data_IF_600418744515
#
_entry.id   IF_600418744515
#
_cell.length_a   1.000
_cell.length_b   1.000
_cell.length_c   1.000
_cell.angle_alpha   90.00
_cell.angle_beta   90.00
_cell.angle_gamma   90.00
#
_symmetry.space_group_name_H-M   'P 1'
#
loop_
_entity.id
_entity.type
_entity.pdbx_description
1 polymer ?
#
# COMPACT_ATOMS: atom_id res chain seq x y z
N UNK A 1 16.83 -55.21 -70.77
CA UNK A 1 17.01 -54.38 -69.58
C UNK A 1 16.98 -52.81 -69.63
N UNK A 2 16.29 -52.77 -69.26
CA UNK A 2 16.08 -50.97 -68.35
C UNK A 2 15.42 -51.39 -67.11
N UNK A 3 16.13 -50.64 -66.56
CA UNK A 3 15.85 -49.80 -64.98
C UNK A 3 15.78 -48.86 -65.00
N UNK A 4 14.33 -48.04 -64.97
CA UNK A 4 13.90 -46.73 -64.12
C UNK A 4 14.30 -46.64 -62.91
N UNK A 5 15.08 -45.62 -62.58
CA UNK A 5 15.07 -45.02 -61.04
C UNK A 5 13.94 -43.98 -61.35
N UNK A 6 12.95 -44.54 -60.22
CA UNK A 6 11.96 -43.47 -59.35
C UNK A 6 12.54 -42.54 -58.27
N UNK A 7 12.74 -41.33 -58.72
CA UNK A 7 12.60 -40.62 -57.46
C UNK A 7 11.71 -40.44 -56.45
N UNK A 8 11.72 -40.29 -55.40
CA UNK A 8 11.12 -40.71 -54.24
C UNK A 8 10.82 -39.06 -53.65
N UNK A 9 10.03 -37.97 -53.79
CA UNK A 9 10.05 -36.63 -53.17
C UNK A 9 8.89 -37.18 -51.96
N UNK A 10 9.79 -37.31 -50.71
CA UNK A 10 9.23 -36.92 -49.59
C UNK A 10 8.83 -35.57 -49.03
N UNK A 11 7.52 -35.28 -49.26
CA UNK A 11 6.99 -33.59 -48.92
C UNK A 11 6.70 -34.02 -47.35
N UNK A 12 7.76 -33.82 -46.73
CA UNK A 12 7.04 -33.49 -45.24
C UNK A 12 6.30 -32.27 -44.92
N UNK A 13 5.12 -32.80 -44.32
CA UNK A 13 3.73 -32.21 -43.69
C UNK A 13 4.20 -31.89 -42.14
N UNK A 14 5.00 -30.09 -42.59
CA UNK A 14 4.64 -30.21 -40.97
C UNK A 14 3.56 -29.93 -40.26
N UNK A 15 2.92 -30.63 -39.28
CA UNK A 15 1.84 -30.29 -38.33
C UNK A 15 2.22 -29.00 -38.00
N UNK A 16 2.21 -28.12 -37.78
CA UNK A 16 1.97 -26.95 -36.86
C UNK A 16 1.05 -27.29 -36.04
N UNK A 17 1.07 -27.87 -35.05
CA UNK A 17 -0.04 -27.87 -33.58
C UNK A 17 0.06 -26.47 -32.95
N UNK A 18 -1.25 -26.11 -32.94
CA UNK A 18 -1.03 -25.08 -31.70
C UNK A 18 -1.01 -25.11 -30.27
N UNK A 19 0.16 -25.13 -30.16
CA UNK A 19 -0.16 -25.45 -28.33
C UNK A 19 -1.28 -24.13 -27.58
N UNK A 20 -2.66 -24.90 -27.39
CA UNK A 20 -3.34 -24.68 -26.52
C UNK A 20 -3.07 -24.17 -25.11
N UNK A 21 -2.24 -23.47 -24.75
CA UNK A 21 -1.53 -23.16 -23.23
C UNK A 21 -3.10 -23.66 -22.95
N UNK A 22 -3.95 -24.61 -22.56
CA UNK A 22 -4.53 -24.60 -21.14
C UNK A 22 -4.14 -24.36 -19.83
N UNK A 23 -4.30 -23.09 -19.48
CA UNK A 23 -4.46 -22.88 -17.85
C UNK A 23 -4.63 -24.13 -17.34
N UNK A 24 -3.58 -24.46 -16.53
CA UNK A 24 -4.31 -25.80 -15.55
C UNK A 24 -5.14 -25.78 -15.12
N UNK A 25 -5.96 -26.27 -14.67
CA UNK A 25 -7.15 -26.46 -14.21
C UNK A 25 -6.40 -26.54 -12.55
N UNK A 26 -6.42 -25.44 -11.70
CA UNK A 26 -6.28 -25.62 -9.94
C UNK A 26 -6.85 -26.59 -9.72
N UNK A 27 -6.43 -27.68 -8.83
CA UNK A 27 -7.04 -28.52 -8.05
C UNK A 27 -6.91 -28.08 -6.48
N UNK A 28 -7.88 -27.17 -6.35
CA UNK A 28 -7.57 -27.09 -4.73
C UNK A 28 -8.08 -27.52 -3.19
N UNK A 29 -8.23 -29.05 -3.36
CA UNK A 29 -8.21 -29.65 -2.96
C UNK A 29 -6.76 -30.57 -2.49
N UNK A 30 -6.02 -30.64 -3.55
CA UNK A 30 -4.39 -30.65 -3.35
C UNK A 30 -3.46 -29.62 -3.22
N UNK A 31 -3.76 -28.23 -3.00
CA UNK A 31 -3.49 -27.33 -2.43
C UNK A 31 -2.34 -27.71 -1.02
N UNK A 32 -0.90 -27.87 -1.18
CA UNK A 32 -0.21 -27.79 0.01
C UNK A 32 0.20 -26.08 0.43
N UNK A 33 0.71 -26.31 1.81
CA UNK A 33 1.60 -25.48 2.02
C UNK A 33 2.58 -25.21 1.24
N UNK A 34 2.82 -23.71 1.33
CA UNK A 34 4.03 -22.98 -0.03
C UNK A 34 3.78 -23.02 -1.38
N UNK A 35 2.42 -24.43 -1.69
CA UNK A 35 2.55 -24.15 -3.34
C UNK A 35 2.16 -22.24 -3.96
N UNK A 36 2.34 -22.74 -4.88
CA UNK A 36 1.95 -21.04 -5.80
C UNK A 36 1.13 -21.38 -7.26
N UNK A 37 0.11 -20.67 -7.05
CA UNK A 37 -0.76 -21.07 -8.33
C UNK A 37 -1.12 -19.51 -8.66
N UNK A 38 -1.53 -19.20 -10.14
CA UNK A 38 -2.28 -17.55 -10.39
C UNK A 38 -3.54 -18.01 -10.88
N UNK A 39 -3.90 -16.47 -10.24
CA UNK A 39 -5.04 -16.09 -9.88
C UNK A 39 -5.28 -14.84 -10.35
N UNK A 40 -6.58 -14.16 -11.24
CA UNK A 40 -6.99 -13.15 -10.99
C UNK A 40 -7.53 -12.22 -9.99
N UNK A 41 -7.31 -11.06 -10.03
CA UNK A 41 -7.34 -10.17 -8.70
C UNK A 41 -8.47 -10.62 -7.88
N UNK A 42 -10.25 -10.60 -8.92
CA UNK A 42 -11.30 -10.83 -8.31
C UNK A 42 -11.74 -12.13 -7.70
N UNK A 43 -10.81 -13.06 -7.70
CA UNK A 43 -10.68 -14.12 -7.04
C UNK A 43 -10.40 -14.17 -5.12
N UNK A 44 -10.17 -12.89 -4.93
CA UNK A 44 -9.11 -12.83 -3.84
C UNK A 44 -9.98 -12.18 -2.70
N UNK A 45 -10.64 -12.39 -2.38
CA UNK A 45 -11.06 -12.17 -1.03
C UNK A 45 -10.37 -11.42 0.35
N UNK A 46 -10.81 -9.93 0.99
CA UNK A 46 -9.81 -9.77 2.02
C UNK A 46 -10.02 -10.58 3.14
N UNK A 47 -9.30 -10.00 4.49
CA UNK A 47 -8.99 -10.40 5.49
C UNK A 47 -9.14 -9.57 6.69
N UNK A 48 -9.18 -8.06 5.55
CA UNK A 48 -9.57 -7.08 6.75
C UNK A 48 -10.33 -6.18 6.29
N UNK A 49 -11.10 -5.60 6.76
CA UNK A 49 -11.75 -4.09 6.66
C UNK A 49 -11.63 -2.73 5.97
N UNK A 50 -9.74 -2.75 6.34
CA UNK A 50 -9.63 -1.19 5.98
C UNK A 50 -8.08 -1.50 5.31
N UNK A 51 -7.74 -0.15 4.52
CA UNK A 51 -6.90 -0.31 3.79
C UNK A 51 -5.88 1.47 4.02
N UNK A 52 -4.90 1.30 3.85
CA UNK A 52 -3.68 2.52 3.75
C UNK A 52 -4.18 3.15 2.01
N UNK A 53 -4.89 3.60 2.25
CA UNK A 53 -5.04 4.48 0.73
C UNK A 53 -3.96 5.36 0.18
N UNK A 54 -3.08 6.24 1.20
CA UNK A 54 -1.86 7.06 0.99
C UNK A 54 -0.99 6.09 0.68
N UNK A 55 -0.60 4.74 0.84
CA UNK A 55 0.08 4.13 -0.05
C UNK A 55 -0.13 3.52 -1.19
N UNK A 56 -1.34 3.77 -1.56
CA UNK A 56 -1.61 2.98 -2.56
C UNK A 56 -1.85 4.99 -3.89
N UNK A 57 -1.81 5.94 -2.96
CA UNK A 57 -1.97 7.08 -3.85
C UNK A 57 -0.35 7.00 -4.01
N UNK A 58 0.31 6.99 -3.30
CA UNK A 58 2.13 6.78 -3.53
C UNK A 58 2.66 6.37 -4.72
N UNK A 59 1.59 4.89 -4.82
CA UNK A 59 2.23 4.17 -5.66
C UNK A 59 1.34 4.10 -7.00
N UNK A 60 0.04 5.22 -6.46
CA UNK A 60 -0.82 5.28 -8.44
C UNK A 60 0.39 6.94 -8.84
N UNK A 61 0.71 7.75 -8.02
CA UNK A 61 1.76 8.80 -8.68
C UNK A 61 2.63 8.11 -9.19
N UNK A 62 3.63 7.17 -8.30
CA UNK A 62 4.83 6.68 -9.07
C UNK A 62 4.58 5.96 -10.20
N UNK A 63 3.11 5.25 -10.69
CA UNK A 63 2.76 4.78 -11.71
C UNK A 63 2.71 5.81 -13.01
N UNK A 64 1.87 6.16 -12.39
CA UNK A 64 1.63 7.87 -13.72
C UNK A 64 2.90 8.27 -13.96
N UNK A 65 4.05 8.61 -13.09
CA UNK A 65 5.17 9.20 -13.16
C UNK A 65 6.06 8.46 -14.30
N UNK A 66 6.30 7.08 -13.64
CA UNK A 66 6.71 5.99 -14.82
C UNK A 66 5.95 4.76 -14.49
N UNK A 67 5.83 4.56 -15.85
CA UNK A 67 4.76 3.18 -16.14
C UNK A 67 5.92 2.09 -15.63
N UNK A 68 7.35 2.22 -16.06
CA UNK A 68 7.77 0.36 -15.94
C UNK A 68 7.81 0.45 -14.74
N UNK A 69 8.31 0.94 -13.72
CA UNK A 69 7.75 1.36 -12.32
C UNK A 69 6.36 0.14 -12.09
N UNK A 70 5.56 0.70 -12.44
CA UNK A 70 4.33 -0.38 -12.25
C UNK A 70 5.06 -1.86 -12.96
N UNK A 71 5.07 -1.88 -14.21
CA UNK A 71 5.52 -3.61 -14.22
C UNK A 71 6.73 -4.13 -13.80
N UNK A 72 7.35 -3.27 -13.12
CA UNK A 72 8.39 -3.36 -12.51
C UNK A 72 7.67 -3.92 -11.23
N UNK A 73 6.95 -3.34 -10.50
CA UNK A 73 6.39 -4.14 -9.62
C UNK A 73 5.38 -5.07 -9.72
N UNK A 74 4.73 -5.34 -10.52
CA UNK A 74 4.10 -6.40 -10.86
C UNK A 74 4.63 -7.52 -10.87
N UNK A 75 5.94 -7.25 -11.79
CA UNK A 75 6.30 -9.08 -12.08
C UNK A 75 7.33 -8.96 -10.49
N UNK A 76 7.76 -7.89 -9.73
CA UNK A 76 7.66 -8.00 -8.29
C UNK A 76 6.74 -9.12 -6.96
N UNK A 77 5.54 -8.29 -7.31
CA UNK A 77 4.36 -9.51 -6.53
C UNK A 77 4.73 -10.38 -7.65
N UNK A 78 4.54 -10.71 -8.24
CA UNK A 78 4.66 -11.85 -8.77
C UNK A 78 5.91 -13.04 -9.10
N UNK A 79 6.82 -12.84 -7.88
CA UNK A 79 7.98 -13.19 -7.47
C UNK A 79 8.93 -13.08 -8.66
N UNK A 80 9.04 -12.42 -9.71
CA UNK A 80 9.81 -12.09 -11.07
C UNK A 80 10.87 -11.38 -11.16
N UNK A 81 11.05 -10.91 -10.06
CA UNK A 81 12.58 -9.58 -9.62
C UNK A 81 12.26 -8.65 -10.23
N UNK A 82 11.66 -8.42 -11.08
CA UNK A 82 11.34 -7.34 -11.94
C UNK A 82 11.22 -7.02 -13.44
N UNK A 83 10.83 -6.00 -14.15
CA UNK A 83 10.55 -6.18 -15.48
C UNK A 83 11.45 -6.06 -16.74
N UNK A 84 11.61 -6.89 -17.56
CA UNK A 84 12.69 -7.13 -18.74
C UNK A 84 12.55 -6.02 -19.60
N UNK A 85 10.96 -6.42 -20.36
CA UNK A 85 10.67 -5.65 -21.65
C UNK A 85 9.10 -6.10 -21.20
N UNK A 86 9.23 -4.19 -21.76
CA UNK A 86 7.18 -3.92 -21.69
C UNK A 86 7.30 -2.71 -22.88
N UNK A 87 6.24 -1.97 -23.41
CA UNK A 87 6.07 -0.68 -23.92
C UNK A 87 4.82 -0.29 -23.44
N UNK A 88 4.18 0.46 -24.31
CA UNK A 88 3.47 1.59 -24.24
C UNK A 88 1.60 0.81 -24.97
N UNK A 89 2.01 -0.24 -25.31
CA UNK A 89 0.85 -0.93 -25.75
C UNK A 89 0.65 -2.14 -24.46
N UNK A 90 1.47 -2.63 -23.74
CA UNK A 90 1.73 -3.42 -22.82
C UNK A 90 0.40 -3.40 -22.22
N UNK A 91 -0.61 -4.57 -22.22
CA UNK A 91 -1.32 -4.56 -20.46
C UNK A 91 -1.03 -5.27 -19.38
N UNK A 92 -1.28 -4.62 -18.42
CA UNK A 92 -1.07 -5.49 -16.79
C UNK A 92 -2.39 -6.66 -16.64
N UNK A 93 -3.21 -6.87 -17.14
CA UNK A 93 -4.10 -7.74 -17.82
C UNK A 93 -3.20 -8.80 -18.75
N UNK A 94 -2.40 -8.25 -19.36
CA UNK A 94 -1.81 -10.04 -20.49
C UNK A 94 -0.50 -9.68 -20.47
N UNK A 95 -0.11 -10.98 -19.76
CA UNK A 95 1.38 -11.01 -19.76
C UNK A 95 2.07 -11.39 -20.74
N UNK A 96 1.55 -12.01 -22.13
CA UNK A 96 2.19 -11.70 -23.32
C UNK A 96 2.55 -10.68 -23.68
N UNK A 97 2.29 -9.51 -23.67
CA UNK A 97 2.21 -8.01 -23.60
C UNK A 97 3.51 -7.63 -23.49
N UNK A 98 4.08 -8.40 -21.87
CA UNK A 98 5.43 -7.39 -21.33
C UNK A 98 5.99 -9.25 -20.67
N UNK A 99 7.15 -8.70 -20.41
CA UNK A 99 8.24 -9.73 -19.66
C UNK A 99 9.29 -9.73 -19.03
N UNK A 100 8.88 -10.47 -17.49
CA UNK A 100 9.86 -10.06 -16.63
C UNK A 100 11.23 -10.93 -16.50
N UNK A 101 11.94 -10.23 -15.44
CA UNK A 101 13.35 -10.68 -15.66
C UNK A 101 13.26 -12.12 -15.53
N UNK A 102 12.78 -12.65 -14.33
CA UNK A 102 12.31 -13.97 -13.93
C UNK A 102 11.65 -14.42 -14.42
N UNK A 103 11.35 -15.71 -13.90
CA UNK A 103 9.79 -16.81 -13.95
C UNK A 103 9.31 -16.30 -12.97
N UNK A 104 7.61 -15.93 -13.17
CA UNK A 104 6.76 -16.19 -12.40
C UNK A 104 7.06 -17.20 -11.09
N UNK A 105 6.63 -16.55 -9.61
CA UNK A 105 6.84 -17.45 -8.84
C UNK A 105 8.50 -17.81 -8.14
N UNK A 106 9.42 -17.89 -8.72
CA UNK A 106 11.09 -18.14 -8.92
C UNK A 106 11.05 -17.69 -7.59
N UNK A 107 10.63 -16.35 -7.01
CA UNK A 107 11.43 -15.70 -5.22
C UNK A 107 9.59 -16.36 -4.76
N UNK A 108 9.58 -17.01 -4.44
CA UNK A 108 7.87 -17.39 -3.52
C UNK A 108 7.99 -16.36 -2.47
N UNK A 109 9.47 -15.88 -1.33
CA UNK A 109 9.08 -15.37 -0.67
C UNK A 109 9.06 -13.81 -0.93
N UNK A 110 8.78 -13.67 -1.89
CA UNK A 110 8.23 -12.32 -2.59
C UNK A 110 6.58 -12.22 -2.84
N UNK A 111 6.09 -13.24 -2.95
CA UNK A 111 4.94 -13.74 -2.96
C UNK A 111 3.71 -13.12 -2.24
N UNK A 112 2.51 -12.38 -2.65
CA UNK A 112 1.57 -12.60 -1.15
C UNK A 112 0.84 -13.99 -1.16
N UNK A 113 0.55 -13.92 0.15
CA UNK A 113 0.39 -15.52 0.47
C UNK A 113 -1.62 -15.23 0.56
N UNK A 114 -2.15 -16.29 0.17
CA UNK A 114 -3.74 -16.70 0.78
C UNK A 114 -3.84 -18.16 1.40
N UNK A 115 -4.82 -17.94 1.67
CA UNK A 115 -5.65 -18.89 2.87
C UNK A 115 -6.89 -19.89 1.70
N UNK A 116 -6.84 -20.81 1.12
CA UNK A 116 -8.00 -21.50 0.35
C UNK A 116 -9.09 -21.73 1.61
N UNK A 117 -10.10 -21.38 1.05
CA UNK A 117 -11.32 -21.50 2.01
C UNK A 117 -11.92 -22.42 2.61
N UNK A 118 -13.46 -22.33 2.81
CA UNK A 118 -14.12 -23.66 3.43
C UNK A 118 -14.30 -24.42 2.20
N UNK A 119 -15.02 -24.14 1.33
CA UNK A 119 -15.54 -23.41 0.16
C UNK A 119 -14.27 -23.97 -1.05
N UNK A 120 -14.62 -24.85 -2.34
CA UNK A 120 -13.72 -25.09 -3.76
C UNK A 120 -13.47 -23.46 -4.24
N UNK A 121 -12.39 -23.47 -4.47
CA UNK A 121 -12.08 -22.20 -5.24
C UNK A 121 -12.21 -20.42 -4.29
N UNK A 122 -12.28 -20.82 -3.14
CA UNK A 122 -12.36 -19.73 -2.21
C UNK A 122 -11.20 -19.30 -1.34
N UNK A 123 -10.70 -17.85 -2.28
CA UNK A 123 -9.91 -17.28 -1.44
C UNK A 123 -9.34 -16.21 -0.71
N UNK A 124 -8.53 -16.81 0.57
CA UNK A 124 -8.34 -15.16 1.25
C UNK A 124 -7.36 -14.36 1.15
N UNK A 125 -7.02 -13.34 1.15
CA UNK A 125 -5.81 -12.77 0.93
C UNK A 125 -5.35 -12.17 2.36
N UNK A 126 -3.86 -12.70 2.73
CA UNK A 126 -3.41 -12.47 3.73
C UNK A 126 -2.78 -11.35 3.75
N UNK A 127 -1.44 -11.43 3.07
CA UNK A 127 -0.50 -10.68 2.84
C UNK A 127 -0.64 -10.04 1.54
N UNK A 128 -0.48 -8.54 1.74
CA UNK A 128 -0.30 -8.22 0.43
C UNK A 128 -1.17 -7.05 -0.40
N UNK A 129 -2.52 -6.81 0.18
CA UNK A 129 -3.72 -6.78 0.54
C UNK A 129 -3.15 -4.95 -0.33
N UNK A 130 -2.70 -4.17 0.56
CA UNK A 130 -2.31 -2.82 -0.54
C UNK A 130 -1.66 -2.60 -1.52
N UNK A 131 -0.80 -3.56 -2.03
CA UNK A 131 0.02 -3.62 -3.08
C UNK A 131 -0.93 -3.96 -4.28
N UNK A 132 -1.86 -5.55 -4.10
CA UNK A 132 -2.53 -6.01 -5.06
C UNK A 132 -3.99 -5.18 -4.95
N UNK A 133 -4.81 -4.27 -4.00
CA UNK A 133 -5.11 -3.17 -4.17
C UNK A 133 -5.16 -2.09 -5.27
N UNK A 134 -3.50 -1.60 -5.11
CA UNK A 134 -2.94 -0.58 -6.21
C UNK A 134 -3.63 -0.99 -7.57
N UNK A 135 -3.00 -2.49 -7.87
CA UNK A 135 -3.28 -3.17 -9.10
C UNK A 135 -4.53 -3.28 -9.65
N UNK A 136 -5.43 -3.65 -8.65
CA UNK A 136 -7.18 -2.97 -8.60
C UNK A 136 -7.40 -1.78 -9.46
N UNK A 137 -7.02 -0.23 -8.39
CA UNK A 137 -7.26 0.98 -8.77
C UNK A 137 -6.38 1.54 -9.35
N UNK A 138 -5.74 0.68 -10.39
CA UNK A 138 -4.80 1.69 -11.42
C UNK A 138 -5.65 1.68 -12.55
N UNK A 139 -5.08 2.55 -13.57
CA UNK A 139 -5.24 2.86 -14.76
C UNK A 139 -5.09 1.10 -15.47
N UNK A 140 -5.68 0.73 -16.65
CA UNK A 140 -6.09 -0.92 -16.87
C UNK A 140 -5.38 -1.50 -16.56
N UNK A 141 -5.85 -1.29 -15.11
CA UNK A 141 -5.52 -2.51 -14.21
C UNK A 141 -7.14 -3.13 -13.88
N UNK A 142 -7.22 -2.85 -13.32
CA UNK A 142 -8.31 -4.40 -12.17
C UNK A 142 -8.77 -5.50 -12.23
N UNK A 143 -9.67 -6.41 -12.29
CA UNK A 143 -10.15 -7.85 -11.77
C UNK A 143 -9.21 -8.71 -12.45
N UNK A 144 -9.24 -8.66 -13.87
CA UNK A 144 -8.31 -9.58 -14.82
C UNK A 144 -7.08 -9.10 -14.38
N UNK A 145 -6.41 -8.25 -13.75
CA UNK A 145 -5.13 -8.76 -13.61
C UNK A 145 -4.36 -9.68 -12.78
N UNK A 146 -3.76 -11.21 -13.35
CA UNK A 146 -3.45 -12.22 -13.31
C UNK A 146 -1.76 -11.85 -12.28
N UNK A 147 -1.94 -12.91 -10.88
CA UNK A 147 -1.13 -12.58 -9.60
C UNK A 147 -0.87 -13.80 -9.70
N UNK A 148 0.32 -14.16 -8.95
CA UNK A 148 1.07 -15.37 -8.10
C UNK A 148 0.84 -15.28 -6.75
N UNK A 149 0.07 -16.36 -6.15
CA UNK A 149 -0.09 -15.96 -4.82
C UNK A 149 0.68 -17.48 -4.17
N UNK A 150 1.08 -17.45 -2.98
CA UNK A 150 1.20 -18.65 -2.14
C UNK A 150 0.32 -18.62 -1.26
N UNK A 151 0.14 -20.20 -0.95
CA UNK A 151 -1.04 -20.65 -0.31
C UNK A 151 -0.11 -21.04 1.27
N UNK A 152 -0.89 -20.17 2.05
CA UNK A 152 -0.18 -20.59 3.63
C UNK A 152 -0.76 -21.35 4.12
N UNK A 153 -2.36 -21.53 4.23
CA UNK A 153 -3.16 -22.58 4.61
C UNK A 153 -4.11 -23.45 3.24
N UNK A 154 -4.54 -24.65 3.79
CA UNK A 154 -5.18 -25.46 3.20
C UNK A 154 -6.68 -25.35 3.87
N UNK A 155 -7.35 -24.96 4.00
CA UNK A 155 -8.66 -25.43 5.33
C UNK A 155 -10.10 -25.19 4.27
N UNK A 156 -9.94 -26.07 3.26
CA UNK A 156 -10.56 -26.35 2.53
C UNK A 156 -11.79 -27.61 3.27
N UNK A 157 -13.17 -27.93 3.52
CA UNK A 157 -14.03 -28.58 4.25
C UNK A 157 -14.27 -28.40 6.08
N UNK A 158 -13.09 -27.31 6.31
CA UNK A 158 -13.23 -26.51 7.64
C UNK A 158 -14.84 -26.40 7.96
N UNK A 159 -15.57 -25.97 6.78
CA UNK A 159 -16.73 -25.55 7.44
C UNK A 159 -17.31 -24.58 8.47
N UNK A 160 -18.08 -24.59 9.36
CA UNK A 160 -18.18 -24.07 10.08
C UNK A 160 -17.04 -22.83 11.25
N UNK A 161 -16.47 -24.68 11.31
CA UNK A 161 -14.50 -24.00 12.01
C UNK A 161 -13.99 -22.99 11.63
N UNK A 162 -13.73 -22.53 9.89
CA UNK A 162 -12.67 -21.58 9.44
C UNK A 162 -12.56 -20.24 9.79
N UNK A 163 -13.66 -19.49 10.39
CA UNK A 163 -13.42 -18.62 11.46
C UNK A 163 -12.85 -17.95 12.33
N UNK A 164 -12.67 -19.42 12.88
CA UNK A 164 -12.21 -20.02 14.36
C UNK A 164 -10.62 -20.21 14.00
N UNK A 165 -10.42 -20.87 13.06
CA UNK A 165 -8.65 -21.09 12.59
C UNK A 165 -8.06 -19.88 12.24
N UNK A 166 -8.58 -18.97 11.50
CA UNK A 166 -7.99 -17.68 10.59
C UNK A 166 -8.00 -17.11 11.70
N UNK A 167 -8.80 -16.63 12.86
CA UNK A 167 -9.06 -15.93 14.23
C UNK A 167 -7.75 -16.26 14.87
N UNK A 168 -7.43 -17.92 15.01
CA UNK A 168 -5.93 -17.93 15.91
C UNK A 168 -5.06 -18.30 14.98
N UNK A 169 -5.13 -18.49 13.95
CA UNK A 169 -3.51 -18.35 13.42
C UNK A 169 -3.43 -16.53 12.93
N UNK A 170 -4.27 -15.66 13.23
CA UNK A 170 -3.81 -14.48 13.01
C UNK A 170 -3.82 -13.98 11.35
N UNK A 171 -5.00 -14.61 11.13
CA UNK A 171 -4.79 -14.53 9.28
C UNK A 171 -6.28 -13.96 8.90
N UNK A 172 -6.90 -13.34 9.91
CA UNK A 172 -8.02 -12.25 9.68
C UNK A 172 -7.65 -10.98 11.20
N UNK A 173 -8.23 -9.65 10.55
CA UNK A 173 -8.19 -8.77 11.01
C UNK A 173 -9.56 -8.07 11.18
N UNK A 174 -10.11 -8.66 11.72
CA UNK A 174 -12.06 -8.47 12.30
C UNK A 174 -12.16 -6.88 12.88
N UNK A 175 -11.46 -5.69 12.62
CA UNK A 175 -11.76 -4.40 12.72
C UNK A 175 -11.62 -3.30 11.56
N UNK A 176 -13.20 -2.52 11.70
CA UNK A 176 -13.06 -1.13 10.87
C UNK A 176 -12.42 -0.26 11.24
N UNK A 177 -12.36 0.83 10.10
CA UNK A 177 -11.92 2.15 10.02
C UNK A 177 -12.02 3.22 11.46
N UNK A 178 -12.84 2.35 12.42
CA UNK A 178 -13.58 3.41 13.51
C UNK A 178 -12.65 2.62 14.47
N UNK A 179 -11.76 1.03 14.58
CA UNK A 179 -11.28 0.58 15.37
C UNK A 179 -12.26 -0.31 16.24
N UNK A 180 -13.45 -0.51 15.64
CA UNK A 180 -14.23 -1.17 16.16
C UNK A 180 -14.45 -2.64 15.89
N UNK A 181 -14.58 -3.70 16.50
CA UNK A 181 -14.68 -5.00 16.10
C UNK A 181 -16.15 -5.03 15.42
N UNK A 182 -15.97 -6.02 14.44
CA UNK A 182 -16.69 -6.30 12.86
C UNK A 182 -16.99 -8.25 13.08
N UNK A 183 -17.52 -8.51 12.26
CA UNK A 183 -17.92 -9.72 12.00
C UNK A 183 -17.48 -10.25 10.89
N UNK A 184 -16.77 -11.53 10.79
CA UNK A 184 -16.32 -11.84 9.22
C UNK A 184 -17.09 -11.54 8.45
N UNK A 185 -18.66 -12.14 8.41
CA UNK A 185 -19.83 -11.38 7.29
C UNK A 185 -19.58 -10.02 6.96
N UNK A 186 -18.85 -9.17 7.86
CA UNK A 186 -19.15 -7.86 7.44
C UNK A 186 -17.82 -7.48 6.80
N UNK A 187 -16.63 -8.44 6.57
CA UNK A 187 -15.61 -8.06 5.26
C UNK A 187 -15.92 -8.01 4.09
N UNK A 188 -15.20 -7.27 3.28
CA UNK A 188 -16.16 -6.68 1.98
C UNK A 188 -15.52 -7.99 0.62
N UNK A 189 -16.53 -7.70 -0.08
CA UNK A 189 -16.25 -9.16 -1.05
C UNK A 189 -15.17 -9.03 -2.29
N UNK A 190 -15.09 -7.95 -2.04
CA UNK A 190 -13.87 -7.90 -3.11
C UNK A 190 -12.41 -6.99 -2.12
N UNK A 191 -11.02 -6.77 -2.98
CA UNK A 191 -9.96 -6.19 -2.59
C UNK A 191 -10.14 -4.62 -3.18
N UNK A 192 -9.52 -3.66 -3.30
CA UNK A 192 -9.41 -2.02 -3.73
C UNK A 192 -10.27 -1.39 -2.97
N UNK A 193 -9.54 0.18 -3.22
CA UNK A 193 -10.64 1.07 -2.40
C UNK A 193 -12.20 1.43 -2.57
N UNK A 194 -12.83 1.09 -3.50
CA UNK A 194 -14.22 1.37 -3.35
C UNK A 194 -15.17 0.46 -2.27
N UNK A 195 -13.99 -0.62 -1.84
CA UNK A 195 -14.76 -1.95 -0.85
C UNK A 195 -14.48 -1.86 0.36
N UNK A 196 -13.04 -1.46 0.76
CA UNK A 196 -12.09 -1.68 1.66
C UNK A 196 -12.60 -0.13 2.16
N UNK A 197 -12.34 0.11 3.37
CA UNK A 197 -12.60 1.84 4.39
C UNK A 197 -11.00 2.19 4.17
N UNK A 198 -10.82 3.40 4.15
CA UNK A 198 -9.76 4.34 4.56
C UNK A 198 -9.59 4.35 5.90
N UNK A 199 -8.46 3.69 6.25
CA UNK A 199 -8.15 3.72 7.92
C UNK A 199 -6.91 4.84 8.26
N UNK A 200 -7.13 5.74 8.25
CA UNK A 200 -6.55 7.48 8.11
C UNK A 200 -5.13 7.11 9.27
N UNK A 201 -5.00 6.43 10.49
CA UNK A 201 -4.50 6.14 11.17
C UNK A 201 -3.12 4.92 11.15
N UNK A 202 -3.85 3.87 9.87
CA UNK A 202 -3.16 3.03 9.20
C UNK A 202 -2.26 3.51 8.24
N UNK A 203 -2.80 4.97 7.94
CA UNK A 203 -1.40 5.69 6.43
C UNK A 203 -0.63 6.23 7.33
N UNK A 204 -0.98 6.85 8.60
CA UNK A 204 0.09 7.44 9.57
C UNK A 204 1.43 6.96 10.01
N UNK A 205 1.00 5.39 10.62
CA UNK A 205 1.96 4.48 10.80
C UNK A 205 2.41 3.58 9.98
N UNK A 206 2.03 3.69 9.13
CA UNK A 206 2.76 2.89 7.71
C UNK A 206 3.73 3.99 7.10
N UNK A 207 3.52 5.60 6.81
CA UNK A 207 4.74 6.04 6.65
C UNK A 207 5.55 6.56 7.75
N UNK A 208 5.58 5.88 8.74
CA UNK A 208 6.33 6.12 10.43
C UNK A 208 7.28 4.92 10.37
N UNK A 209 7.69 3.60 9.53
CA UNK A 209 7.86 2.52 9.88
C UNK A 209 9.44 3.39 9.22
N UNK A 210 10.03 2.89 10.64
CA UNK A 210 11.60 3.18 10.37
C UNK A 210 11.80 4.53 10.61
N UNK A 211 10.78 5.55 11.35
CA UNK A 211 10.85 6.73 11.85
C UNK A 211 10.41 6.74 13.43
N UNK A 212 9.63 6.02 13.89
CA UNK A 212 9.05 6.17 14.86
C UNK A 212 8.97 4.34 15.54
N UNK A 213 8.98 3.64 14.93
CA UNK A 213 9.02 2.34 15.28
C UNK A 213 9.82 1.43 13.99
N UNK A 214 10.72 0.07 14.54
CA UNK A 214 10.94 -0.90 13.55
C UNK A 214 10.16 -1.95 13.33
N UNK A 215 10.12 -2.86 12.37
CA UNK A 215 9.70 -4.39 13.11
C UNK A 215 10.67 -5.31 13.98
N UNK A 216 10.37 -5.53 14.97
CA UNK A 216 11.73 -6.26 15.82
C UNK A 216 12.45 -7.20 14.88
N UNK A 217 13.46 -7.33 15.34
CA UNK A 217 14.42 -8.47 14.68
C UNK A 217 13.98 -9.69 15.23
N UNK A 218 14.39 -10.86 14.62
CA UNK A 218 14.19 -12.42 15.00
C UNK A 218 15.98 -12.33 15.99
N UNK A 219 15.45 -12.66 17.20
CA UNK A 219 16.91 -12.45 18.14
C UNK A 219 17.52 -13.75 18.09
N UNK A 220 17.19 -14.87 17.20
CA UNK A 220 17.95 -15.84 17.34
C UNK A 220 17.49 -17.21 18.19
N UNK A 221 16.66 -16.71 19.26
CA UNK A 221 15.81 -17.77 20.55
C UNK A 221 14.30 -18.19 19.60
N UNK A 222 13.68 -17.55 19.49
CA UNK A 222 12.27 -17.57 18.60
C UNK A 222 12.61 -17.05 17.52
N UNK A 223 12.62 -17.56 16.40
CA UNK A 223 12.49 -16.98 14.71
C UNK A 223 11.18 -17.09 14.38
N UNK A 224 10.45 -17.30 15.41
CA UNK A 224 8.37 -17.13 14.97
C UNK A 224 7.79 -15.76 15.25
N UNK A 225 8.93 -15.26 16.87
CA UNK A 225 8.22 -13.82 17.36
C UNK A 225 8.95 -12.67 16.45
N UNK A 226 9.41 -12.79 15.32
CA UNK A 226 9.84 -11.72 14.29
C UNK A 226 8.49 -10.87 13.27
N UNK A 227 8.02 -11.65 12.97
CA UNK A 227 6.88 -11.38 12.62
C UNK A 227 5.52 -11.14 13.48
N UNK A 228 5.37 -10.05 13.55
CA UNK A 228 4.33 -9.48 14.46
C UNK A 228 3.15 -10.01 13.63
N UNK A 229 1.75 -10.01 13.54
CA UNK A 229 0.38 -10.19 12.91
C UNK A 229 -0.20 -8.60 12.98
N UNK A 230 -0.10 -7.65 11.67
CA UNK A 230 -1.08 -7.31 11.86
C UNK A 230 -0.14 -5.86 12.45
N UNK A 231 1.18 -5.60 11.96
CA UNK A 231 2.37 -4.62 13.04
C UNK A 231 1.59 -3.09 13.44
N UNK A 232 1.39 -2.66 11.90
CA UNK A 232 0.80 -1.48 11.28
C UNK A 232 -0.67 -1.24 11.83
N UNK A 233 -1.41 -1.81 11.66
CA UNK A 233 -2.77 -2.08 12.27
C UNK A 233 -3.34 -2.17 14.09
N UNK A 234 -2.01 -2.80 14.72
CA UNK A 234 -1.97 -2.19 16.38
C UNK A 234 -1.48 -1.36 16.51
N UNK A 235 -0.46 -0.90 16.06
CA UNK A 235 0.32 0.81 16.24
C UNK A 235 -1.16 2.21 15.79
N UNK A 236 -1.83 1.50 14.72
CA UNK A 236 -2.89 2.21 14.63
C UNK A 236 -4.04 2.28 15.63
N UNK A 237 -4.32 1.29 15.96
CA UNK A 237 -5.26 0.94 16.58
C UNK A 237 -5.00 1.91 17.66
N UNK A 238 -3.25 1.56 18.40
CA UNK A 238 -3.16 2.34 19.93
C UNK A 238 -2.97 4.20 19.47
N UNK A 239 -2.39 4.23 18.42
CA UNK A 239 -2.24 5.89 18.32
C UNK A 239 -3.71 6.44 18.24
N UNK A 240 -4.72 5.76 17.34
CA UNK A 240 -6.20 6.41 18.29
C UNK A 240 -7.14 6.54 19.35
N UNK A 241 -6.09 5.82 20.42
CA UNK A 241 -6.26 6.51 21.66
C UNK A 241 -6.00 8.08 22.25
N UNK A 242 -4.65 7.97 21.45
CA UNK A 242 -3.84 9.40 22.03
C UNK A 242 -4.19 10.47 21.03
N UNK A 243 -4.18 10.50 20.00
CA UNK A 243 -4.72 11.64 18.55
C UNK A 243 -6.30 11.17 18.05
N UNK A 244 -6.97 12.33 17.35
CA UNK A 244 -7.69 12.60 16.77
C UNK A 244 -7.53 13.31 15.71
N UNK A 245 -6.98 11.94 15.00
CA UNK A 245 -6.94 12.31 12.93
C UNK A 245 -7.87 13.49 12.48
N UNK A 246 -9.20 13.29 13.11
CA UNK A 246 -10.21 14.60 12.06
C UNK A 246 -9.84 15.48 12.76
N UNK A 247 -8.58 16.25 13.70
CA UNK A 247 -8.43 17.37 13.92
C UNK A 247 -7.53 18.00 13.00
N UNK A 248 -7.15 17.92 12.09
CA UNK A 248 -6.43 17.79 10.63
C UNK A 248 -7.20 17.58 9.57
N UNK A 249 -6.97 18.78 8.60
CA UNK A 249 -7.17 18.28 6.77
C UNK A 249 -5.81 17.12 6.49
N UNK A 250 -5.78 16.33 6.15
CA UNK A 250 -5.16 15.18 5.84
C UNK A 250 -4.97 15.79 3.75
N UNK A 251 -5.78 16.79 3.65
CA UNK A 251 -5.68 17.17 1.96
C UNK A 251 -4.92 18.11 2.22
N UNK A 252 -4.34 18.97 3.46
CA UNK A 252 -3.10 20.22 3.56
C UNK A 252 -1.77 19.59 3.93
N UNK A 253 -1.03 19.95 2.96
CA UNK A 253 0.51 19.31 3.29
C UNK A 253 1.02 19.32 4.50
N UNK A 254 0.69 20.47 5.16
CA UNK A 254 1.10 21.19 6.51
C UNK A 254 0.62 20.76 7.83
N UNK A 255 -0.76 20.99 7.20
CA UNK A 255 -1.47 19.85 8.19
C UNK A 255 -1.48 18.52 8.67
N UNK A 256 -1.14 17.44 7.29
CA UNK A 256 -0.59 16.51 7.08
C UNK A 256 0.50 16.48 7.94
N UNK A 257 1.37 16.99 7.58
CA UNK A 257 2.95 16.58 7.94
C UNK A 257 2.93 16.97 9.57
N UNK A 258 1.99 17.97 9.98
CA UNK A 258 1.79 18.16 11.65
C UNK A 258 1.38 16.80 12.46
N UNK A 259 0.13 16.20 11.47
CA UNK A 259 -0.59 15.04 12.33
C UNK A 259 0.51 13.90 12.24
N UNK A 260 1.50 13.51 11.25
CA UNK A 260 3.02 12.81 11.14
C UNK A 260 3.68 12.84 12.27
N UNK A 261 3.90 14.43 12.51
CA UNK A 261 4.95 14.64 13.55
C UNK A 261 4.40 14.67 15.14
N UNK A 262 3.03 14.78 14.77
CA UNK A 262 2.82 14.10 16.16
C UNK A 262 2.22 12.95 16.35
N UNK A 263 1.88 12.08 15.38
CA UNK A 263 1.48 10.62 15.88
C UNK A 263 3.03 10.00 16.22
N UNK A 264 3.94 10.69 15.48
CA UNK A 264 5.62 10.11 15.44
C UNK A 264 6.01 10.08 16.57
N UNK A 265 5.55 11.46 17.47
CA UNK A 265 6.14 11.85 18.71
C UNK A 265 5.23 10.88 19.80
N UNK A 266 4.04 10.67 19.80
CA UNK A 266 3.23 9.80 20.54
C UNK A 266 3.81 8.22 20.51
N UNK A 267 4.12 7.70 19.57
CA UNK A 267 4.93 6.63 19.20
C UNK A 267 5.80 6.14 20.10
N UNK A 268 7.08 7.16 20.04
CA UNK A 268 8.14 6.94 20.95
C UNK A 268 7.90 7.42 22.28
N UNK A 269 6.94 8.32 22.82
CA UNK A 269 6.75 8.68 24.11
C UNK A 269 5.62 7.55 24.85
N UNK A 270 5.21 6.88 24.64
CA UNK A 270 4.61 5.73 24.84
C UNK A 270 5.64 4.90 25.91
N UNK A 271 4.87 4.51 27.05
CA UNK A 271 5.95 3.48 28.32
C UNK A 271 6.28 2.53 27.34
N UNK A 272 7.28 2.00 27.83
CA UNK A 272 8.18 0.92 26.96
C UNK A 272 6.69 -0.64 26.96
N UNK A 273 6.55 -0.56 28.19
CA UNK A 273 5.18 -1.42 28.98
C UNK A 273 4.05 -1.72 28.53
N UNK A 274 3.67 -0.15 27.69
CA UNK A 274 2.09 -0.13 27.04
C UNK A 274 1.98 -1.29 26.29
N UNK A 275 0.74 -2.29 25.98
CA UNK A 275 0.49 -2.86 25.69
C UNK A 275 -0.48 -2.26 23.80
N UNK A 276 0.68 -2.91 22.95
CA UNK A 276 -0.18 -1.87 21.84
C UNK A 276 -1.34 -2.97 21.19
N UNK A 277 -2.39 -2.13 20.95
CA UNK A 277 -3.61 -2.39 20.76
C UNK A 277 -4.10 -4.00 20.99
N UNK A 278 -3.96 -4.72 19.88
CA UNK A 278 -4.31 -5.98 20.42
C UNK A 278 -3.55 -7.70 20.01
N UNK A 279 -2.09 -6.73 20.17
CA UNK A 279 -0.88 -7.55 19.73
C UNK A 279 -0.91 -8.54 20.89
N UNK A 280 -1.27 -8.42 22.30
CA UNK A 280 -0.60 -8.67 23.29
C UNK A 280 0.87 -8.56 23.92
N UNK A 281 1.62 -7.32 22.72
CA UNK A 281 2.87 -7.34 22.76
C UNK A 281 3.24 -5.70 23.71
N UNK A 282 3.95 -5.38 24.31
CA UNK A 282 4.53 -4.07 24.82
C UNK A 282 5.03 -2.83 23.63
N UNK A 283 5.31 -1.84 23.71
CA UNK A 283 5.48 -0.92 22.93
C UNK A 283 6.63 -1.34 22.35
N UNK A 284 7.88 -1.72 23.18
CA UNK A 284 8.90 -1.98 23.31
C UNK A 284 9.01 -3.30 22.58
N UNK A 285 8.28 -4.32 22.61
CA UNK A 285 8.39 -5.34 22.05
C UNK A 285 7.81 -5.35 20.43
N UNK A 286 6.96 -4.23 20.28
CA UNK A 286 6.41 -4.05 19.05
C UNK A 286 7.60 -3.13 18.35
N UNK A 287 8.55 -2.91 18.67
CA UNK A 287 9.53 -2.45 17.69
C UNK A 287 9.69 -1.01 17.99
N UNK A 288 9.31 -0.38 19.09
CA UNK A 288 9.49 1.30 19.30
C UNK A 288 10.61 1.81 19.07
N UNK A 289 10.78 2.98 18.45
CA UNK A 289 12.13 3.65 19.20
C UNK A 289 12.33 4.16 20.08
N UNK A 290 13.11 4.62 20.48
CA UNK A 290 13.86 5.56 21.42
C UNK A 290 13.71 6.70 21.60
N UNK A 291 13.80 7.60 20.27
CA UNK A 291 13.31 8.66 19.85
C UNK A 291 12.92 8.77 18.51
N UNK A 292 11.95 9.79 17.89
CA UNK A 292 11.66 9.62 16.44
C UNK A 292 13.16 9.93 15.81
N UNK A 293 12.93 9.92 14.57
CA UNK A 293 14.46 9.88 13.75
C UNK A 293 13.80 11.15 12.71
N UNK A 294 14.13 12.07 13.48
CA UNK A 294 13.78 13.72 12.94
C UNK A 294 14.42 13.39 11.78
N UNK A 295 15.60 13.33 11.06
CA UNK A 295 16.14 13.56 10.31
C UNK A 295 15.21 12.63 9.14
N UNK A 296 15.01 11.46 9.45
CA UNK A 296 13.64 10.02 7.98
C UNK A 296 12.32 11.40 8.18
N UNK A 297 12.03 11.66 9.49
CA UNK A 297 10.60 12.40 9.20
C UNK A 297 11.13 13.58 8.37
N UNK A 298 11.55 14.53 8.61
CA UNK A 298 12.19 15.56 7.32
C UNK A 298 12.16 14.96 5.99
N UNK A 299 12.73 14.17 5.96
CA UNK A 299 13.18 13.69 4.50
C UNK A 299 11.94 13.04 4.11
N UNK A 300 10.84 12.73 4.84
CA UNK A 300 9.55 12.30 4.45
C UNK A 300 8.62 13.54 4.21
N UNK A 301 8.82 14.34 4.93
CA UNK A 301 7.99 15.34 4.70
C UNK A 301 7.98 16.32 3.49
N UNK A 302 9.25 16.51 3.43
CA UNK A 302 9.69 17.69 2.67
C UNK A 302 10.57 17.02 0.88
N UNK A 303 10.53 16.00 0.99
CA UNK A 303 11.16 15.40 -0.08
C UNK A 303 9.62 15.08 -0.69
N UNK A 304 9.54 15.69 -1.95
CA UNK A 304 8.73 15.41 -3.09
C UNK A 304 8.25 13.85 -3.96
N UNK A 305 9.67 13.18 -3.84
CA UNK A 305 9.37 11.82 -4.48
C UNK A 305 9.28 11.01 -3.12
N UNK A 306 9.25 11.30 -1.62
CA UNK A 306 9.38 10.32 -0.87
C UNK A 306 7.56 9.97 -1.01
N UNK A 307 6.93 8.56 0.01
CA UNK A 307 5.88 8.37 -0.22
C UNK A 307 5.05 9.37 0.14
N UNK A 308 4.87 9.92 1.09
CA UNK A 308 4.22 11.07 1.40
C UNK A 308 4.13 12.18 0.24
N UNK A 309 5.10 12.74 -0.10
CA UNK A 309 5.05 13.55 -0.82
C UNK A 309 4.10 13.25 -2.42
N UNK A 310 4.68 11.85 -2.79
CA UNK A 310 3.77 11.23 -3.65
C UNK A 310 2.14 11.09 -3.41
N UNK A 311 2.02 10.80 -2.17
CA UNK A 311 0.74 10.71 -2.05
C UNK A 311 -0.24 12.09 -1.72
N UNK A 312 0.26 12.69 -1.31
CA UNK A 312 -0.16 14.08 -1.50
C UNK A 312 0.00 14.89 -3.11
N UNK A 313 1.16 14.46 -3.48
CA UNK A 313 0.96 14.99 -5.50
C UNK A 313 -0.48 14.59 -5.92
N UNK A 314 -0.53 13.40 -5.55
CA UNK A 314 -2.15 12.49 -6.19
C UNK A 314 -3.24 12.45 -5.70
N UNK A 315 -3.41 13.04 -4.23
CA UNK A 315 -4.40 13.59 -3.35
C UNK A 315 -4.88 14.60 -3.96
N UNK A 316 -4.18 15.78 -3.93
CA UNK A 316 -4.55 17.33 -4.64
C UNK A 316 -4.97 16.91 -6.10
N UNK A 317 -4.21 16.19 -6.78
CA UNK A 317 -4.74 16.14 -8.15
C UNK A 317 -5.85 15.75 -8.47
N UNK A 318 -6.49 14.83 -7.60
CA UNK A 318 -7.81 14.23 -7.66
C UNK A 318 -8.82 15.13 -6.79
N UNK A 319 -8.31 15.93 -6.01
CA UNK A 319 -9.75 16.83 -5.38
C UNK A 319 -9.78 18.25 -6.36
N UNK A 320 -8.82 18.51 -6.68
CA UNK A 320 -8.57 19.50 -8.16
C UNK A 320 -9.50 18.83 -9.23
N UNK A 321 -9.39 17.91 -9.79
CA UNK A 321 -10.35 17.42 -10.49
C UNK A 321 -11.68 16.97 -10.77
N UNK A 322 -11.86 16.96 -9.06
CA UNK A 322 -12.91 16.92 -8.51
C UNK A 322 -14.32 18.09 -8.12
N UNK A 323 -13.33 18.94 -8.00
CA UNK A 323 -13.70 20.39 -8.05
C UNK A 323 -13.99 21.18 -8.90
N UNK A 324 -15.70 21.88 -8.53
CA UNK A 324 -16.10 22.74 -9.84
C UNK A 324 -15.24 23.69 -10.39
N UNK A 325 -14.62 23.85 -11.53
CA UNK A 325 -13.91 24.88 -12.04
C UNK A 325 -13.46 26.10 -11.03
N UNK A 326 -15.19 26.89 -11.04
CA UNK A 326 -15.81 27.76 -9.94
C UNK A 326 -15.19 28.33 -8.91
N UNK A 327 -15.75 27.43 -8.47
CA UNK A 327 -14.81 26.91 -6.82
C UNK A 327 -13.34 26.83 -6.83
N UNK A 328 -12.72 26.30 -7.96
CA UNK A 328 -11.36 26.68 -7.79
C UNK A 328 -10.85 28.25 -8.06
N UNK A 329 -11.61 28.77 -8.66
CA UNK A 329 -11.34 30.20 -8.84
C UNK A 329 -11.63 31.00 -8.16
N UNK A 330 -12.68 30.53 -7.06
CA UNK A 330 -13.18 31.52 -6.00
C UNK A 330 -11.98 31.25 -5.43
N UNK A 331 -11.76 30.13 -4.55
CA UNK A 331 -10.37 29.80 -3.96
C UNK A 331 -9.37 30.32 -4.04
N UNK A 332 -8.23 30.11 -5.34
CA UNK A 332 -7.43 31.32 -5.72
C UNK A 332 -7.85 32.69 -5.18
N UNK A 333 -8.97 33.06 -5.51
CA UNK A 333 -9.10 34.81 -5.71
C UNK A 333 -8.96 34.99 -4.06
N UNK A 334 -9.60 34.12 -3.28
CA UNK A 334 -9.46 34.72 -1.56
C UNK A 334 -8.05 34.63 -1.54
N UNK A 335 -7.30 32.87 -2.16
CA UNK A 335 -5.89 33.09 -0.77
C UNK A 335 -5.12 34.20 -1.76
N UNK A 336 -5.11 34.66 -2.89
CA UNK A 336 -4.21 36.21 -3.64
C UNK A 336 -4.72 36.82 -2.49
N UNK A 337 -5.72 37.29 -1.98
CA UNK A 337 -6.06 37.93 -1.34
C UNK A 337 -5.72 38.53 0.38
N UNK A 338 -6.01 37.20 0.63
CA UNK A 338 -4.96 36.70 2.02
C UNK A 338 -3.23 36.99 1.95
N UNK A 339 -2.67 36.53 1.11
CA UNK A 339 -1.58 37.22 1.00
C UNK A 339 -1.19 38.24 0.95
N UNK A 340 -2.21 39.28 -0.29
CA UNK A 340 -2.17 40.74 -0.09
C UNK A 340 -2.18 41.52 1.00
N UNK A 341 -3.15 40.43 2.06
CA UNK A 341 -3.60 41.35 3.43
C UNK A 341 -2.38 41.04 4.27
N UNK A 342 -2.07 39.93 4.39
CA UNK A 342 -0.75 39.65 4.82
C UNK A 342 0.75 40.41 4.96
N UNK A 343 0.27 40.31 3.39
CA UNK A 343 2.02 41.14 2.88
C UNK A 343 1.65 43.10 3.09
N UNK A 344 0.63 43.50 3.46
CA UNK A 344 0.15 44.67 3.47
C UNK A 344 0.31 44.71 5.28
N UNK A 345 -0.32 43.64 6.47
CA UNK A 345 0.01 43.93 7.54
C UNK A 345 1.99 44.06 7.96
N UNK A 346 2.67 42.91 7.18
CA UNK A 346 4.08 42.92 7.88
C UNK A 346 4.16 44.40 7.18
N UNK A 347 4.00 44.99 5.83
CA UNK A 347 4.52 46.25 5.62
C UNK A 347 4.17 47.75 7.01
N UNK A 348 3.15 47.65 6.84
CA UNK A 348 2.97 48.47 8.21
C UNK A 348 3.60 48.13 9.25
N UNK A 349 3.74 46.68 9.95
CA UNK A 349 4.50 46.47 11.29
C UNK A 349 5.50 46.85 10.85
N UNK A 350 6.25 47.06 9.75
CA UNK A 350 7.97 47.61 9.61
C UNK A 350 7.77 48.74 10.02
N UNK A 351 6.82 49.42 9.38
CA UNK A 351 6.69 51.13 9.37
C UNK A 351 6.43 51.68 10.55
N UNK A 352 5.46 51.23 11.33
CA UNK A 352 5.38 51.16 12.79
C UNK A 352 7.18 51.22 13.74
N UNK A 353 7.71 50.27 13.52
CA UNK A 353 8.80 49.89 14.27
C UNK A 353 10.12 50.88 14.03
N UNK A 354 9.88 51.34 12.48
CA UNK A 354 10.82 52.73 12.24
C UNK A 354 11.02 53.98 12.39
N UNK A 355 9.78 54.16 13.26
CA UNK A 355 9.43 55.90 13.40
C UNK A 355 9.69 56.22 14.86
N UNK A 356 10.67 55.17 16.25
CA UNK A 356 10.65 55.02 17.67
C UNK A 356 11.83 55.69 17.89
N UNK A 357 12.98 55.66 16.82
CA UNK A 357 14.73 55.70 16.83
C UNK A 357 15.43 57.02 16.23
N UNK A 358 14.63 58.58 15.97
CA UNK A 358 15.15 59.39 15.67
C UNK A 358 14.44 60.67 16.34
N UNK A 359 14.63 60.27 18.09
CA UNK A 359 14.56 61.77 18.45
C UNK A 359 15.10 62.02 19.54
N UNK A 360 16.28 61.61 20.21
CA UNK A 360 17.26 62.16 21.15
C UNK A 360 18.52 61.77 20.76
N UNK A 361 19.74 62.56 20.55
CA UNK A 361 20.32 63.71 20.40
C UNK A 361 20.79 64.34 20.18
N UNK A 362 20.44 65.78 20.43
CA UNK A 362 21.22 66.69 20.70
C UNK A 362 20.70 67.73 21.98
N UNK A 363 21.15 67.67 23.05
CA UNK A 363 21.24 68.84 23.95
C UNK A 363 22.43 68.47 25.61
N UNK A 364 23.33 69.40 25.23
CA UNK A 364 24.32 69.49 26.49
C UNK A 364 25.41 68.96 26.83
N UNK A 365 26.49 69.89 26.82
CA UNK A 365 27.26 70.09 26.96
C UNK A 365 27.76 69.74 28.51
#
# INVERSE_FOLDING_TARGET
MYRHRLCSLIIGALFCTPFLSYAEKVNYSELENGDTITVTLDQLLPTQAVLDYDQIFANLQRYNADLKTMYRDLCRANGAKGVKKWDENSLPTDPETYQCSAETGQNADALSTVVVGPEEGVLYLTEGLTLLSTFWDMPNGGTSVPVTVKVSHNLLGSGDDFWAEMSNDNEVWLVNEKGKKIKSGDLPEYIGMKQLKHDKYLSLVNFLLGISYTPPKPDGKDNKTASIPYLALNWALEIRQHMKVSDYDLNDPEEYATALTEAATIMVDLPDDEVIGKSKRTASEMGQLDQVDSKALEELITDEKSPFGLAMAYRLAKKEKSTPKVVLEEQEAQKEKEEQEETEKSEKSNKENGTQSEDSSEAKQ
#
